data_IF_375826931800
#
_entry.id   IF_375826931800
#
_cell.length_a   1.000
_cell.length_b   1.000
_cell.length_c   1.000
_cell.angle_alpha   90.00
_cell.angle_beta   90.00
_cell.angle_gamma   90.00
#
_symmetry.space_group_name_H-M   'P 1'
#
loop_
_entity.id
_entity.type
_entity.pdbx_description
1 polymer ?
#
# COMPACT_ATOMS: atom_id res chain seq x y z
N UNK A 1 -25.00 -15.83 5.75
CA UNK A 1 -24.48 -15.31 5.80
C UNK A 1 -23.72 -15.13 6.42
N UNK A 2 -23.42 -14.39 6.46
CA UNK A 2 -22.84 -14.51 7.00
C UNK A 2 -22.12 -14.43 7.31
N UNK A 3 -22.31 -14.39 7.54
CA UNK A 3 -21.42 -14.07 8.08
C UNK A 3 -20.21 -13.47 8.00
N UNK A 4 -21.29 -12.71 8.33
CA UNK A 4 -20.36 -11.65 8.67
C UNK A 4 -19.13 -11.96 9.27
N UNK A 5 -18.45 -12.23 8.96
CA UNK A 5 -17.24 -11.87 8.84
C UNK A 5 -16.61 -11.46 9.90
N UNK A 6 -15.90 -11.72 10.87
CA UNK A 6 -14.69 -11.26 11.56
C UNK A 6 -13.83 -11.39 10.25
N UNK A 7 -12.83 -10.16 9.72
CA UNK A 7 -11.82 -11.00 9.17
C UNK A 7 -10.82 -11.63 10.14
N UNK A 8 -10.41 -12.54 9.61
CA UNK A 8 -9.37 -13.41 10.05
C UNK A 8 -8.13 -12.67 10.16
N UNK A 9 -7.49 -12.58 11.22
CA UNK A 9 -6.29 -12.32 11.60
C UNK A 9 -5.09 -12.75 10.86
N UNK A 10 -4.14 -11.87 9.64
CA UNK A 10 -3.53 -12.45 9.02
C UNK A 10 -2.53 -13.32 9.86
N UNK A 11 -2.06 -14.56 9.55
CA UNK A 11 -0.66 -15.18 10.61
C UNK A 11 0.72 -14.72 10.09
N UNK A 12 1.18 -14.31 10.29
CA UNK A 12 2.29 -13.51 10.27
C UNK A 12 3.53 -14.25 9.79
N UNK A 13 3.19 -16.10 10.06
CA UNK A 13 4.24 -16.70 9.22
C UNK A 13 3.95 -17.16 8.09
N UNK A 14 2.64 -16.75 7.78
CA UNK A 14 2.45 -16.77 6.12
C UNK A 14 3.26 -15.40 5.51
N UNK A 15 3.93 -14.26 6.46
CA UNK A 15 4.33 -13.10 5.73
C UNK A 15 6.05 -13.63 4.66
N UNK A 16 6.18 -12.73 3.83
CA UNK A 16 7.19 -12.60 3.37
C UNK A 16 8.28 -11.91 4.80
N UNK A 17 9.48 -12.29 4.26
CA UNK A 17 10.38 -11.43 5.59
C UNK A 17 10.35 -10.16 5.13
N UNK A 18 10.23 -8.77 4.32
CA UNK A 18 10.05 -7.77 3.96
C UNK A 18 9.04 -7.03 4.59
N UNK A 19 7.45 -8.48 4.61
CA UNK A 19 6.96 -7.52 5.09
C UNK A 19 6.57 -7.79 6.71
N UNK A 20 7.08 -8.71 7.35
CA UNK A 20 7.38 -9.00 8.44
C UNK A 20 8.68 -7.69 9.31
N UNK A 21 9.42 -7.12 8.18
CA UNK A 21 9.95 -5.85 8.68
C UNK A 21 9.17 -4.49 8.48
N UNK A 22 7.58 -4.60 7.65
CA UNK A 22 7.10 -3.15 7.43
C UNK A 22 6.01 -3.55 8.79
N UNK A 23 5.40 -4.49 9.46
CA UNK A 23 4.88 -4.78 10.49
C UNK A 23 5.73 -3.99 11.58
N UNK A 24 6.91 -5.01 12.09
CA UNK A 24 8.01 -4.31 13.14
C UNK A 24 7.69 -2.74 13.26
N UNK A 25 7.71 -2.08 11.79
CA UNK A 25 8.15 -0.84 12.22
C UNK A 25 6.64 -0.20 12.25
N UNK A 26 5.48 -0.67 12.39
CA UNK A 26 4.28 -0.04 12.29
C UNK A 26 3.71 -0.39 13.57
N UNK A 27 4.77 -0.93 14.74
CA UNK A 27 4.18 -0.77 16.08
C UNK A 27 3.51 -0.39 16.68
N UNK A 28 3.70 1.11 16.27
CA UNK A 28 2.92 2.19 16.66
C UNK A 28 1.29 2.19 16.44
N UNK A 29 1.00 1.60 15.54
CA UNK A 29 -0.53 1.31 15.27
C UNK A 29 -0.90 0.34 16.53
N UNK A 30 -2.55 0.76 16.52
CA UNK A 30 -3.51 0.30 16.65
C UNK A 30 -3.65 -1.42 15.86
N UNK A 31 -4.02 -2.57 16.54
CA UNK A 31 -3.65 -3.64 16.19
C UNK A 31 -4.40 -3.90 15.09
N UNK A 32 -6.24 -2.86 15.03
CA UNK A 32 -6.83 -3.30 14.18
C UNK A 32 -6.76 -2.63 12.65
N UNK A 33 -5.64 -1.66 12.76
CA UNK A 33 -5.26 -0.38 12.08
C UNK A 33 -4.08 -0.95 10.93
N UNK A 34 -3.08 -2.13 12.13
CA UNK A 34 -2.06 -3.04 11.47
C UNK A 34 -2.83 -4.22 10.53
N UNK A 35 -3.70 -4.74 11.21
CA UNK A 35 -4.31 -5.78 10.31
C UNK A 35 -4.93 -5.59 9.02
N UNK A 36 -5.32 -3.78 9.00
CA UNK A 36 -5.86 -3.33 7.15
C UNK A 36 -4.69 -3.29 6.86
N UNK A 37 -3.44 -2.99 7.18
CA UNK A 37 -2.29 -2.29 6.43
C UNK A 37 -1.89 -3.71 6.05
N UNK A 38 -1.84 -4.96 6.92
CA UNK A 38 -1.39 -6.34 6.24
C UNK A 38 -2.39 -7.01 5.30
N UNK A 39 -3.97 -6.63 4.97
CA UNK A 39 -4.67 -6.76 3.81
C UNK A 39 -4.13 -6.02 2.51
N UNK A 40 -4.33 -4.83 3.14
CA UNK A 40 -3.98 -3.76 1.97
C UNK A 40 -2.51 -4.83 1.20
N UNK A 41 -1.44 -5.48 1.93
CA UNK A 41 -0.63 -6.41 1.12
C UNK A 41 -1.21 -7.29 0.80
N UNK A 42 -1.65 -8.56 1.11
CA UNK A 42 -2.55 -9.20 0.88
C UNK A 42 -3.04 -8.80 -0.73
N UNK A 43 -3.58 -7.82 -0.73
CA UNK A 43 -4.65 -7.40 -2.03
C UNK A 43 -3.50 -6.77 -3.14
N UNK A 44 -2.89 -5.88 -3.06
CA UNK A 44 -1.67 -5.91 -3.77
C UNK A 44 -0.69 -6.59 -3.89
N UNK A 45 -0.66 -7.78 -3.47
CA UNK A 45 0.22 -8.47 -4.04
C UNK A 45 -0.52 -9.61 -4.66
N UNK A 46 -1.58 -9.86 -4.56
CA UNK A 46 -2.67 -10.45 -5.22
C UNK A 46 -2.70 -9.85 -7.00
N UNK A 47 -3.74 -8.82 -6.79
CA UNK A 47 -3.59 -7.63 -7.89
C UNK A 47 -2.25 -7.61 -8.76
N UNK A 48 -0.80 -7.85 -8.17
CA UNK A 48 0.27 -7.53 -9.07
C UNK A 48 0.91 -9.10 -9.37
N UNK A 49 0.20 -9.99 -9.00
CA UNK A 49 0.32 -11.62 -9.77
C UNK A 49 1.17 -11.62 -10.73
N UNK A 50 2.47 -12.42 -10.60
CA UNK A 50 3.08 -12.69 -11.90
C UNK A 50 3.79 -11.23 -12.27
N UNK A 51 3.56 -10.24 -12.06
CA UNK A 51 4.28 -8.83 -12.14
C UNK A 51 5.82 -9.02 -11.87
N UNK A 52 6.73 -8.78 -12.04
CA UNK A 52 8.13 -8.41 -11.74
C UNK A 52 8.94 -7.77 -12.05
N UNK A 53 10.00 -6.94 -11.08
CA UNK A 53 10.78 -6.08 -11.43
C UNK A 53 11.83 -6.38 -12.55
N UNK A 54 12.47 -5.25 -12.61
CA UNK A 54 13.95 -6.07 -13.37
C UNK A 54 14.74 -6.46 -12.99
N UNK A 55 14.87 -7.06 -11.55
CA UNK A 55 15.74 -7.69 -10.82
C UNK A 55 14.99 -8.90 -10.29
N UNK A 56 14.21 -9.08 -10.60
CA UNK A 56 13.00 -10.45 -10.92
C UNK A 56 12.54 -11.00 -9.52
N UNK A 57 12.44 -9.72 -9.02
CA UNK A 57 11.61 -9.61 -7.64
C UNK A 57 9.76 -9.50 -7.92
N UNK A 58 8.80 -10.28 -7.07
CA UNK A 58 7.18 -9.48 -7.44
C UNK A 58 7.49 -8.40 -7.44
N UNK A 59 6.54 -7.64 -7.98
CA UNK A 59 6.55 -6.22 -8.19
C UNK A 59 6.25 -5.43 -6.69
N UNK A 60 5.34 -6.08 -6.03
CA UNK A 60 4.99 -5.95 -4.62
C UNK A 60 5.60 -5.50 -4.24
N UNK A 61 6.99 -5.87 -3.76
CA UNK A 61 8.47 -5.45 -2.96
C UNK A 61 8.58 -4.19 -3.46
N UNK A 62 8.24 -2.98 -3.97
CA UNK A 62 8.88 -1.84 -4.08
C UNK A 62 7.60 -1.52 -3.33
N UNK A 63 5.98 -1.01 -3.49
CA UNK A 63 4.99 -0.78 -2.96
C UNK A 63 5.54 -0.89 -1.11
N UNK A 64 5.78 -1.55 -1.04
CA UNK A 64 5.53 -2.31 0.60
C UNK A 64 7.18 -1.23 1.06
N UNK A 65 8.33 -1.50 0.20
CA UNK A 65 9.23 -0.66 0.37
C UNK A 65 8.90 0.89 0.98
N UNK A 66 8.37 1.32 -0.03
CA UNK A 66 7.78 3.00 0.02
C UNK A 66 6.76 3.01 0.94
N UNK A 67 6.01 1.91 1.39
CA UNK A 67 5.32 2.10 2.83
C UNK A 67 6.26 2.15 4.06
N UNK A 68 7.45 1.59 3.71
CA UNK A 68 8.43 1.11 5.05
C UNK A 68 9.02 2.70 5.56
N UNK A 69 9.37 3.65 4.15
CA UNK A 69 10.12 4.81 4.17
C UNK A 69 9.13 5.53 5.14
N UNK A 70 8.01 5.33 4.51
CA UNK A 70 6.41 6.24 5.51
C UNK A 70 6.13 5.51 6.67
N UNK A 71 6.41 4.67 7.24
CA UNK A 71 5.99 3.78 8.40
C UNK A 71 7.34 4.38 9.25
N UNK A 72 8.44 5.28 8.48
CA UNK A 72 9.81 5.62 10.00
C UNK A 72 9.37 7.04 9.62
N UNK A 73 8.71 7.68 9.15
CA UNK A 73 8.13 9.32 9.77
C UNK A 73 6.87 8.74 10.34
N UNK A 74 6.18 7.73 10.58
CA UNK A 74 5.29 7.66 11.53
C UNK A 74 3.81 7.93 10.98
N UNK A 75 3.70 7.74 9.50
CA UNK A 75 2.16 8.01 9.33
C UNK A 75 1.39 6.96 9.35
N UNK A 76 -0.30 7.75 9.51
CA UNK A 76 -0.84 6.71 9.50
C UNK A 76 -1.60 5.57 8.53
N UNK A 77 -2.53 5.07 9.20
CA UNK A 77 -2.46 3.46 8.71
C UNK A 77 -3.13 3.72 7.22
N UNK A 78 -4.12 4.65 7.04
CA UNK A 78 -4.75 5.10 5.63
C UNK A 78 -3.78 5.42 4.52
N UNK A 79 -2.41 6.47 5.03
CA UNK A 79 -1.38 6.67 4.19
C UNK A 79 -0.32 5.35 3.73
N UNK A 80 -0.26 4.94 4.77
CA UNK A 80 0.70 3.56 4.69
C UNK A 80 -0.22 2.59 3.69
N UNK A 81 -1.68 1.89 4.05
CA UNK A 81 -2.65 1.90 2.80
C UNK A 81 -1.91 2.06 1.50
N UNK A 82 -2.17 3.31 1.51
CA UNK A 82 -2.23 4.28 0.15
C UNK A 82 -0.84 3.72 -0.85
N UNK A 83 0.44 3.90 0.10
CA UNK A 83 1.57 3.85 -0.38
C UNK A 83 1.13 2.02 -1.08
N UNK A 84 1.14 1.05 -0.40
CA UNK A 84 1.01 -0.33 -0.74
C UNK A 84 0.12 0.03 -2.17
N UNK A 85 -1.10 0.28 -2.38
CA UNK A 85 -1.40 -0.05 -3.35
C UNK A 85 -1.46 0.70 -4.32
N UNK A 86 -0.53 2.14 -3.86
CA UNK A 86 -0.55 3.27 -5.19
C UNK A 86 -0.71 2.56 -6.88
N UNK A 87 0.02 1.55 -7.01
CA UNK A 87 -0.21 1.58 -8.28
C UNK A 87 -0.59 0.30 -9.19
N UNK A 88 -1.69 -0.11 -8.01
CA UNK A 88 -3.01 -0.91 -8.41
C UNK A 88 -4.23 -0.69 -8.89
N UNK A 89 -4.15 0.98 -9.37
CA UNK A 89 -5.00 1.05 -10.29
C UNK A 89 -4.97 1.21 -11.80
N UNK A 90 -3.65 1.30 -12.33
CA UNK A 90 -3.16 1.60 -13.57
C UNK A 90 -2.53 0.78 -13.92
N UNK A 91 -1.94 -0.21 -13.34
CA UNK A 91 -1.09 -1.59 -13.63
C UNK A 91 -1.93 -2.93 -13.49
N UNK A 92 -3.00 -2.66 -12.65
CA UNK A 92 -3.94 -4.07 -12.39
C UNK A 92 -4.98 -3.93 -12.85
N UNK A 93 -6.08 -4.79 -12.67
CA UNK A 93 -7.62 -5.41 -12.80
C UNK A 93 -8.19 -4.11 -11.43
N UNK A 94 -7.71 -3.86 -10.48
CA UNK A 94 -8.12 -3.39 -9.33
C UNK A 94 -8.76 -2.23 -9.58
N UNK A 95 -10.43 -1.95 -9.30
CA UNK A 95 -11.04 -0.99 -9.77
C UNK A 95 -10.59 0.69 -8.09
N UNK A 96 -10.88 1.13 -8.77
CA UNK A 96 -11.29 2.24 -7.55
C UNK A 96 -12.49 2.02 -6.66
N UNK A 97 -13.09 1.48 -7.08
CA UNK A 97 -14.80 0.77 -6.41
C UNK A 97 -14.26 -0.18 -5.72
N UNK A 98 -13.57 -0.96 -5.90
CA UNK A 98 -13.54 -2.44 -5.01
C UNK A 98 -12.35 -1.43 -4.06
N UNK A 99 -11.22 -0.39 -4.28
CA UNK A 99 -10.50 0.08 -2.85
C UNK A 99 -10.98 0.49 -2.14
N UNK A 100 -12.36 1.48 -2.93
CA UNK A 100 -13.05 2.06 -1.70
C UNK A 100 -13.99 1.44 -1.09
N UNK A 101 -14.45 0.18 -1.24
CA UNK A 101 -15.26 -0.98 -0.69
C UNK A 101 -14.65 -1.41 0.27
N UNK A 102 -13.47 -1.70 0.29
CA UNK A 102 -12.47 -2.60 0.95
C UNK A 102 -11.73 -1.53 1.98
N UNK A 103 -11.11 -0.44 1.18
CA UNK A 103 -10.28 0.73 1.94
C UNK A 103 -11.34 1.59 2.97
N UNK A 104 -12.02 1.59 1.88
CA UNK A 104 -12.56 3.22 2.31
C UNK A 104 -12.10 4.41 1.26
N UNK A 105 -12.98 5.03 1.33
CA UNK A 105 -12.89 6.30 0.19
C UNK A 105 -11.75 7.12 0.46
N UNK A 106 -11.17 7.27 1.62
CA UNK A 106 -9.79 7.95 2.06
C UNK A 106 -8.68 7.26 0.86
N UNK A 107 -8.88 6.04 1.66
CA UNK A 107 -7.74 5.33 0.95
C UNK A 107 -7.70 5.58 -0.52
N UNK A 108 -8.98 4.87 -1.27
CA UNK A 108 -9.06 5.47 -2.79
C UNK A 108 -8.67 6.80 -3.37
N UNK A 109 -8.94 8.11 -2.37
CA UNK A 109 -8.86 9.12 -3.03
C UNK A 109 -7.38 9.35 -2.77
N UNK A 110 -6.49 8.61 -2.24
CA UNK A 110 -4.93 9.14 -1.58
C UNK A 110 -4.90 8.12 -2.50
N UNK A 111 -4.73 6.89 -3.20
CA UNK A 111 -4.33 6.44 -3.92
C UNK A 111 -4.77 7.05 -5.25
N UNK A 112 -5.94 7.64 -6.15
CA UNK A 112 -6.28 8.31 -6.55
C UNK A 112 -5.18 9.40 -7.15
N UNK A 113 -5.07 10.28 -6.18
CA UNK A 113 -4.18 11.63 -5.79
C UNK A 113 -2.54 10.92 -6.40
N UNK A 114 -2.39 10.17 -5.76
CA UNK A 114 -0.67 9.39 -5.89
C UNK A 114 -0.73 9.58 -7.39
N UNK A 115 -1.75 8.05 -8.14
CA UNK A 115 -1.63 8.10 -9.68
C UNK A 115 -1.51 9.28 -10.48
N UNK A 116 -2.31 9.91 -10.30
CA UNK A 116 -2.36 11.56 -10.94
C UNK A 116 -0.97 12.60 -11.08
N UNK A 117 -0.50 12.58 -9.95
CA UNK A 117 0.66 12.95 -9.05
C UNK A 117 2.19 12.04 -10.07
N UNK A 118 1.64 11.19 -10.26
CA UNK A 118 2.81 9.72 -11.02
C UNK A 118 2.72 10.16 -12.34
N UNK A 119 1.77 10.30 -12.93
CA UNK A 119 2.05 11.14 -14.90
C UNK A 119 2.30 12.29 -14.69
N UNK A 120 2.86 13.16 -14.24
CA UNK A 120 4.00 14.03 -13.64
C UNK A 120 4.91 13.84 -14.53
N UNK A 121 5.71 14.52 -14.32
CA UNK A 121 7.17 14.00 -15.30
C UNK A 121 7.97 13.96 -13.94
N UNK A 122 8.69 12.60 -14.01
CA UNK A 122 9.67 12.34 -12.94
C UNK A 122 10.82 11.20 -13.92
N UNK A 123 11.80 11.28 -13.60
CA UNK A 123 13.07 10.65 -14.07
C UNK A 123 13.10 8.60 -13.93
N UNK A 124 12.64 8.66 -12.75
CA UNK A 124 12.66 6.77 -12.35
C UNK A 124 11.54 7.13 -11.66
N UNK A 125 10.44 5.82 -11.64
CA UNK A 125 9.27 5.39 -11.18
C UNK A 125 9.62 5.70 -9.51
N UNK A 126 10.79 4.96 -9.00
CA UNK A 126 11.10 5.20 -7.51
C UNK A 126 11.14 6.31 -7.27
N UNK A 127 11.75 7.62 -7.85
CA UNK A 127 11.99 8.43 -7.75
C UNK A 127 10.65 9.38 -7.85
N UNK A 128 10.03 8.92 -8.53
CA UNK A 128 8.59 9.32 -8.83
C UNK A 128 7.75 9.56 -7.92
N UNK A 129 7.84 8.02 -7.28
CA UNK A 129 6.65 7.71 -6.19
C UNK A 129 6.94 8.07 -4.98
N UNK A 130 8.85 8.23 -4.57
CA UNK A 130 8.94 9.11 -3.43
C UNK A 130 8.44 10.41 -3.34
N UNK A 131 8.68 11.08 -4.66
CA UNK A 131 8.19 12.62 -4.65
C UNK A 131 6.95 12.81 -4.58
N UNK A 132 6.19 11.92 -5.41
CA UNK A 132 4.53 11.82 -4.87
C UNK A 132 3.92 11.81 -3.41
N UNK A 133 4.43 10.67 -2.85
CA UNK A 133 4.51 10.91 -1.37
C UNK A 133 4.79 11.98 -0.64
N UNK A 134 5.64 12.62 -1.10
CA UNK A 134 6.66 13.61 -0.47
C UNK A 134 5.57 14.58 -0.51
N UNK A 135 4.78 15.32 -1.51
CA UNK A 135 4.29 16.32 -2.39
C UNK A 135 2.86 16.27 -1.52
N UNK A 136 2.12 15.14 -1.16
CA UNK A 136 0.98 14.97 -0.94
C UNK A 136 1.10 15.04 0.85
N UNK A 137 2.05 14.23 1.46
CA UNK A 137 3.03 15.14 2.54
C UNK A 137 2.84 16.32 3.11
N UNK A 138 3.40 16.79 2.09
CA UNK A 138 3.17 18.44 2.45
C UNK A 138 1.60 18.83 2.49
N UNK A 139 1.21 18.60 1.15
CA UNK A 139 -0.02 19.35 1.17
C UNK A 139 -1.49 18.91 2.21
N UNK A 140 -0.44 17.52 3.01
CA UNK A 140 -1.26 17.04 4.31
C UNK A 140 -0.89 17.95 5.52
N UNK A 141 0.08 19.12 5.76
CA UNK A 141 0.81 19.49 6.56
C UNK A 141 -0.08 20.39 7.38
#
# INVERSE_FOLDING_TARGET
MTAASTPVAIDPASLPPYVLALKDQLGYLPEAQLQRVLRAFEVGAQAHEGQTRKSGEPYITHPVAVAGILAELGMDAETIIAAILHDTLEDTALSRSALAAEFGETVAELVDGVTKLDKMRFGSRQEADAESFRKMLLAMA
#
